data_IF_334222744890
#
_entry.id   IF_334222744890
#
_cell.length_a   1.000
_cell.length_b   1.000
_cell.length_c   1.000
_cell.angle_alpha   90.00
_cell.angle_beta   90.00
_cell.angle_gamma   90.00
#
_symmetry.space_group_name_H-M   'P 1'
#
loop_
_entity.id
_entity.type
_entity.pdbx_description
1 polymer ?
#
# COMPACT_ATOMS: atom_id res chain seq x y z
N UNK A 1 8.13 -19.17 -6.92
CA UNK A 1 7.73 -18.24 -5.72
C UNK A 1 9.00 -19.52 -4.41
N UNK A 2 9.69 -19.05 -4.22
CA UNK A 2 10.69 -19.86 -3.10
C UNK A 2 10.45 -19.52 -1.92
N UNK A 3 9.80 -19.80 -1.02
CA UNK A 3 9.41 -19.90 0.90
C UNK A 3 10.22 -20.45 1.69
N UNK A 4 10.98 -19.98 2.69
CA UNK A 4 11.01 -20.59 3.50
C UNK A 4 10.49 -20.12 4.93
N UNK A 5 10.59 -20.82 6.06
CA UNK A 5 10.08 -20.85 7.19
C UNK A 5 11.32 -21.13 8.07
N UNK A 6 11.49 -20.48 8.88
CA UNK A 6 12.63 -20.62 10.33
C UNK A 6 12.38 -20.41 11.86
N UNK A 7 12.68 -20.92 12.75
CA UNK A 7 12.22 -20.70 14.28
C UNK A 7 13.32 -19.64 14.37
N UNK A 8 13.22 -18.61 15.27
CA UNK A 8 14.49 -17.90 15.47
C UNK A 8 14.76 -18.58 17.18
N UNK A 9 16.04 -18.12 17.12
CA UNK A 9 16.75 -18.71 18.85
C UNK A 9 15.47 -18.24 19.91
N UNK A 10 14.90 -17.18 19.62
CA UNK A 10 14.43 -16.25 20.71
C UNK A 10 12.57 -16.97 20.66
N UNK A 11 12.63 -18.21 19.73
CA UNK A 11 11.17 -18.92 20.32
C UNK A 11 10.19 -17.86 19.05
N UNK A 12 10.52 -17.18 18.30
CA UNK A 12 9.55 -16.52 17.28
C UNK A 12 10.10 -17.49 15.72
N UNK A 13 9.31 -17.21 14.98
CA UNK A 13 9.10 -17.83 13.23
C UNK A 13 8.90 -16.75 12.58
N UNK A 14 9.97 -16.81 11.26
CA UNK A 14 10.01 -16.00 10.32
C UNK A 14 9.87 -17.25 9.04
N UNK A 15 8.80 -16.51 8.35
CA UNK A 15 8.30 -17.02 7.03
C UNK A 15 8.55 -15.83 5.91
N UNK A 16 9.78 -16.57 4.98
CA UNK A 16 9.70 -15.59 4.16
C UNK A 16 9.57 -16.19 2.43
N UNK A 17 9.44 -15.07 2.31
CA UNK A 17 8.70 -15.46 0.63
C UNK A 17 9.50 -14.61 -0.64
N UNK A 18 10.16 -15.57 -1.52
CA UNK A 18 10.56 -14.91 -3.07
C UNK A 18 9.98 -14.94 -3.88
N UNK A 19 9.72 -13.64 -4.73
CA UNK A 19 8.73 -13.23 -5.89
C UNK A 19 9.36 -12.44 -6.91
N UNK A 20 9.68 -12.88 -8.35
CA UNK A 20 9.88 -12.16 -8.76
C UNK A 20 9.08 -11.38 -9.82
N UNK A 21 9.46 -9.72 -9.71
CA UNK A 21 8.58 -9.08 -11.18
C UNK A 21 8.64 -9.31 -12.52
N UNK A 22 7.56 -9.26 -12.79
CA UNK A 22 7.13 -9.69 -14.92
C UNK A 22 7.71 -8.18 -15.39
N UNK A 23 9.64 -7.91 -15.15
CA UNK A 23 9.94 -7.01 -15.63
C UNK A 23 10.86 -8.12 -16.26
N UNK A 24 11.86 -7.35 -17.59
CA UNK A 24 13.02 -8.44 -18.37
C UNK A 24 14.14 -8.91 -17.60
N UNK A 25 14.58 -8.49 -15.95
CA UNK A 25 15.54 -8.75 -15.68
C UNK A 25 14.77 -10.23 -14.60
N UNK A 26 13.96 -10.10 -14.29
CA UNK A 26 13.09 -11.13 -13.14
C UNK A 26 13.51 -10.39 -12.02
N UNK A 27 13.30 -9.09 -11.46
CA UNK A 27 13.64 -8.65 -10.87
C UNK A 27 13.40 -9.12 -9.08
N UNK A 28 14.16 -9.84 -7.88
CA UNK A 28 13.36 -10.62 -6.89
C UNK A 28 13.21 -9.64 -6.16
N UNK A 29 12.04 -10.07 -5.31
CA UNK A 29 11.41 -9.05 -4.34
C UNK A 29 11.52 -10.17 -3.05
N UNK A 30 11.27 -9.62 -2.04
CA UNK A 30 11.06 -10.34 -1.03
C UNK A 30 10.04 -10.18 -0.01
N UNK A 31 9.14 -10.62 0.68
CA UNK A 31 8.24 -10.84 1.64
C UNK A 31 8.85 -11.68 3.01
N UNK A 32 8.78 -11.15 4.13
CA UNK A 32 9.41 -11.69 5.13
C UNK A 32 8.31 -11.31 6.20
N UNK A 33 7.71 -12.23 6.85
CA UNK A 33 6.90 -12.24 8.02
C UNK A 33 7.42 -12.87 9.33
N UNK A 34 8.07 -11.98 10.23
CA UNK A 34 8.52 -12.29 11.63
C UNK A 34 7.55 -12.42 12.88
N UNK A 35 7.00 -13.71 13.34
CA UNK A 35 6.19 -13.12 14.92
C UNK A 35 7.22 -13.97 15.78
N UNK A 36 7.12 -12.86 16.83
CA UNK A 36 7.78 -12.97 17.80
C UNK A 36 6.84 -13.40 19.05
N UNK A 37 7.47 -14.05 20.22
CA UNK A 37 6.52 -15.19 21.29
C UNK A 37 5.74 -14.30 21.90
N UNK A 38 5.75 -13.13 21.87
CA UNK A 38 4.46 -11.97 22.50
C UNK A 38 3.71 -11.89 21.16
N UNK A 39 3.15 -13.11 20.46
CA UNK A 39 2.44 -12.67 19.17
C UNK A 39 2.03 -11.32 17.87
N UNK A 40 3.08 -10.95 18.27
CA UNK A 40 3.16 -9.43 17.49
C UNK A 40 3.59 -9.97 15.96
N UNK A 41 3.66 -9.52 15.12
CA UNK A 41 3.82 -9.48 13.58
C UNK A 41 4.43 -8.39 12.87
N UNK A 42 5.99 -9.25 12.50
CA UNK A 42 6.64 -7.59 11.48
C UNK A 42 6.43 -8.17 10.04
N UNK A 43 6.42 -7.04 9.32
CA UNK A 43 6.38 -7.34 8.24
C UNK A 43 7.28 -6.27 7.05
N UNK A 44 8.45 -7.35 6.61
CA UNK A 44 9.29 -6.63 5.46
C UNK A 44 8.81 -6.83 4.03
N UNK A 45 8.77 -6.09 3.24
CA UNK A 45 8.83 -6.14 1.78
C UNK A 45 9.85 -5.69 1.24
N UNK A 46 10.47 -5.97 0.37
CA UNK A 46 12.28 -5.16 -0.07
C UNK A 46 12.37 -5.43 -1.59
N UNK A 47 12.20 -4.28 -1.97
CA UNK A 47 12.90 -4.26 -3.57
C UNK A 47 14.31 -4.04 -3.19
N UNK A 48 14.81 -4.86 -3.99
CA UNK A 48 16.53 -4.39 -4.02
C UNK A 48 16.92 -3.35 -5.15
N UNK A 49 16.21 -2.61 -6.26
CA UNK A 49 16.37 -2.31 -6.98
C UNK A 49 16.67 -3.47 -8.25
N UNK A 50 16.62 -2.31 -9.69
CA UNK A 50 16.55 -3.11 -10.83
C UNK A 50 17.72 -2.22 -11.68
N UNK A 51 18.22 -2.92 -12.82
CA UNK A 51 19.54 -2.14 -13.65
C UNK A 51 19.07 -0.65 -14.30
N UNK A 52 19.47 0.09 -14.34
CA UNK A 52 20.13 1.31 -14.41
C UNK A 52 19.38 1.85 -16.14
N UNK A 53 18.53 2.43 -16.12
CA UNK A 53 17.64 2.89 -17.02
C UNK A 53 16.17 1.78 -17.43
N UNK A 54 15.95 1.32 -15.97
CA UNK A 54 14.59 0.79 -16.05
C UNK A 54 13.73 1.75 -15.62
N UNK A 55 12.32 1.58 -16.38
CA UNK A 55 11.21 2.71 -16.19
C UNK A 55 11.09 2.98 -14.87
N UNK A 56 10.80 3.87 -14.54
CA UNK A 56 10.32 4.40 -13.24
C UNK A 56 8.74 3.34 -12.58
N UNK A 57 8.95 3.16 -11.56
CA UNK A 57 7.73 2.30 -10.33
C UNK A 57 6.61 2.87 -10.46
N UNK A 58 5.46 2.31 -10.66
CA UNK A 58 4.33 3.55 -10.37
C UNK A 58 4.26 3.34 -8.89
N UNK A 59 4.45 2.34 -8.50
CA UNK A 59 4.42 2.27 -6.93
C UNK A 59 5.09 0.91 -6.68
N UNK A 60 5.44 0.42 -5.27
CA UNK A 60 5.84 -0.48 -4.60
C UNK A 60 5.59 -0.95 -2.94
N UNK A 61 4.82 -1.98 -2.79
CA UNK A 61 4.08 -2.43 -1.60
C UNK A 61 3.37 -3.82 -1.39
N UNK A 62 2.58 -3.60 -1.16
CA UNK A 62 1.80 -4.97 -1.11
C UNK A 62 0.48 -5.00 -0.84
N UNK A 63 -0.92 -5.49 -1.40
CA UNK A 63 -2.27 -5.59 -0.70
C UNK A 63 -2.65 -6.61 -0.80
N UNK A 64 -3.24 -6.72 0.82
CA UNK A 64 -4.38 -7.73 1.09
C UNK A 64 -5.83 -7.55 0.94
N UNK A 65 -6.12 -8.68 0.28
CA UNK A 65 -7.85 -8.80 0.52
C UNK A 65 -8.06 -9.03 2.11
N UNK A 66 -8.91 -8.36 2.70
CA UNK A 66 -9.98 -8.31 3.66
C UNK A 66 -10.83 -8.95 3.77
N UNK A 67 -11.65 -9.16 4.72
CA UNK A 67 -13.09 -9.78 5.00
C UNK A 67 -13.95 -8.37 4.71
N UNK A 68 -15.43 -8.66 4.28
CA UNK A 68 -15.77 -7.52 3.83
C UNK A 68 -16.36 -7.02 4.99
N UNK A 69 -16.67 -7.56 5.70
CA UNK A 69 -17.00 -6.59 7.43
C UNK A 69 -15.61 -5.16 7.61
N UNK A 70 -14.09 -5.67 7.22
CA UNK A 70 -13.65 -4.82 7.68
C UNK A 70 -13.16 -3.00 6.59
N UNK A 71 -14.17 -2.16 7.06
CA UNK A 71 -14.71 -1.33 5.81
C UNK A 71 -13.77 -0.34 6.38
N UNK A 72 -14.12 0.08 7.42
CA UNK A 72 -13.56 1.24 8.53
C UNK A 72 -12.05 1.48 8.68
N UNK A 73 -11.95 2.56 7.91
CA UNK A 73 -9.78 2.79 8.24
C UNK A 73 -10.35 3.84 8.90
N UNK A 74 -9.42 3.98 9.77
CA UNK A 74 -8.96 5.26 11.14
C UNK A 74 -7.38 4.87 10.68
N UNK A 75 -6.70 6.51 10.52
CA UNK A 75 -5.64 6.68 10.43
C UNK A 75 -4.73 7.75 11.23
N UNK A 76 -3.36 7.75 11.37
CA UNK A 76 -2.82 8.77 11.54
C UNK A 76 -1.74 9.41 10.06
N UNK A 77 -2.08 10.28 9.80
CA UNK A 77 -1.18 10.27 8.50
C UNK A 77 -1.72 11.88 8.04
N UNK A 78 -1.41 12.26 6.26
CA UNK A 78 -1.86 13.13 5.80
C UNK A 78 -3.31 12.91 5.09
N UNK A 79 -4.37 13.91 6.02
CA UNK A 79 -5.67 13.71 5.39
C UNK A 79 -6.63 14.90 5.34
N UNK A 80 -8.08 15.21 5.42
CA UNK A 80 -8.75 14.02 5.51
C UNK A 80 -8.72 13.44 4.05
N UNK A 81 -8.63 14.49 2.73
CA UNK A 81 -8.59 13.97 1.84
C UNK A 81 -7.63 12.82 0.69
N UNK A 82 -7.90 11.96 -0.43
CA UNK A 82 -6.25 11.49 -0.72
C UNK A 82 -5.33 12.40 -1.17
N UNK A 83 -3.76 11.85 -0.91
CA UNK A 83 -2.66 12.69 -0.71
C UNK A 83 -1.64 11.81 -1.78
N UNK A 84 -1.05 12.29 -2.69
CA UNK A 84 0.09 12.03 -3.56
C UNK A 84 1.23 12.74 -3.09
N UNK A 85 2.30 11.94 -3.91
CA UNK A 85 3.32 12.49 -3.42
C UNK A 85 4.25 13.81 -4.05
N UNK A 86 3.37 14.41 -4.93
CA UNK A 86 3.15 15.37 -6.21
C UNK A 86 1.88 16.15 -5.72
N UNK A 87 1.40 16.08 -4.51
CA UNK A 87 -0.26 16.45 -4.48
C UNK A 87 -0.27 16.29 -2.83
N UNK A 88 -0.04 16.33 -1.90
CA UNK A 88 0.05 16.03 -0.28
C UNK A 88 -0.13 17.69 0.58
N UNK A 89 0.26 19.04 -0.37
CA UNK A 89 0.31 19.80 1.02
C UNK A 89 -0.73 20.63 0.65
N UNK A 90 -1.85 20.06 0.34
CA UNK A 90 -3.06 20.00 0.81
C UNK A 90 -3.89 19.56 1.85
N UNK A 91 -3.08 18.08 2.36
CA UNK A 91 -3.07 17.92 3.35
C UNK A 91 -3.20 17.92 4.65
N UNK A 92 -3.55 17.80 5.94
CA UNK A 92 -3.22 18.03 7.49
C UNK A 92 -3.15 16.89 7.81
N UNK A 93 -1.63 17.08 8.50
CA UNK A 93 -1.52 15.74 9.98
C UNK A 93 -2.23 15.74 10.81
N UNK A 94 -2.98 14.60 10.76
CA UNK A 94 -4.03 14.45 11.88
C UNK A 94 -4.62 12.80 11.49
N UNK A 95 -5.28 12.42 12.82
CA UNK A 95 -5.90 11.51 12.98
C UNK A 95 -7.68 11.19 11.87
N UNK A 96 -7.45 10.37 11.04
CA UNK A 96 -8.48 11.02 10.39
C UNK A 96 -9.50 9.57 10.32
N UNK A 97 -10.55 9.38 10.00
CA UNK A 97 -11.47 7.99 9.90
C UNK A 97 -12.65 7.96 9.03
N UNK A 98 -12.11 7.36 7.91
CA UNK A 98 -13.16 6.83 6.72
C UNK A 98 -13.68 5.55 6.76
N UNK A 99 -14.66 5.20 5.21
CA UNK A 99 -14.56 3.70 4.98
C UNK A 99 -13.94 3.68 3.45
N UNK A 100 -14.37 2.54 3.66
CA UNK A 100 -13.72 1.70 2.37
C UNK A 100 -14.65 2.52 0.68
N UNK A 101 -15.57 2.52 0.76
CA UNK A 101 -17.02 3.12 -0.13
C UNK A 101 -16.24 5.06 -0.06
N UNK A 102 -16.53 5.41 1.20
CA UNK A 102 -15.84 6.83 1.03
C UNK A 102 -14.47 7.26 0.88
N UNK A 103 -13.75 6.39 0.48
CA UNK A 103 -12.28 6.47 0.15
C UNK A 103 -12.26 6.50 -1.08
N UNK A 104 -12.92 6.12 -2.28
CA UNK A 104 -12.86 5.93 -3.25
C UNK A 104 -13.84 7.26 -4.08
N UNK A 105 -12.75 7.73 -4.53
CA UNK A 105 -13.54 9.36 -5.33
C UNK A 105 -13.98 9.12 -6.23
N UNK A 106 -15.06 9.65 -6.30
CA UNK A 106 -16.23 9.79 -7.49
C UNK A 106 -15.66 10.00 -9.33
N UNK A 107 -14.40 10.04 -9.30
CA UNK A 107 -13.95 10.43 -10.94
C UNK A 107 -14.86 9.61 -11.71
N UNK A 108 -14.98 10.76 -12.94
CA UNK A 108 -16.09 10.16 -14.45
C UNK A 108 -15.71 9.17 -14.28
N UNK A 109 -14.07 8.79 -15.10
CA UNK A 109 -13.66 7.71 -15.24
C UNK A 109 -13.19 6.65 -14.13
N UNK A 110 -13.16 5.65 -13.93
CA UNK A 110 -12.49 5.12 -12.49
C UNK A 110 -11.02 4.61 -12.85
N UNK A 111 -10.56 5.17 -12.03
CA UNK A 111 -8.79 5.01 -11.84
C UNK A 111 -8.42 4.98 -10.67
N UNK A 112 -6.86 4.94 -10.41
CA UNK A 112 -6.55 5.11 -9.04
C UNK A 112 -6.87 6.06 -7.83
N UNK A 113 -7.10 6.00 -6.69
CA UNK A 113 -7.90 6.53 -5.94
C UNK A 113 -7.54 5.76 -4.55
N UNK A 114 -7.96 7.12 -3.63
CA UNK A 114 -8.00 6.86 -2.00
C UNK A 114 -6.50 6.56 -1.35
N UNK A 115 -5.66 6.78 -2.04
CA UNK A 115 -4.23 7.35 -1.19
C UNK A 115 -3.88 7.94 -0.47
N UNK A 116 -3.46 7.76 0.89
CA UNK A 116 -3.47 8.25 1.64
C UNK A 116 -1.35 8.93 2.21
N UNK A 117 -0.72 9.58 2.07
CA UNK A 117 0.76 9.81 2.20
C UNK A 117 1.02 9.74 3.38
N UNK A 118 1.91 9.70 4.36
CA UNK A 118 3.26 10.13 5.19
C UNK A 118 2.31 9.50 6.33
N UNK A 119 1.51 8.09 6.07
CA UNK A 119 0.57 7.35 7.34
C UNK A 119 1.39 6.53 8.28
N UNK A 120 1.29 6.79 9.76
CA UNK A 120 2.59 6.37 10.81
C UNK A 120 1.61 5.25 11.15
N UNK A 121 0.32 5.25 11.45
CA UNK A 121 -0.72 3.83 11.81
C UNK A 121 -1.67 3.72 11.32
N UNK A 122 -2.22 2.85 10.86
CA UNK A 122 -3.92 2.50 10.41
C UNK A 122 -4.20 1.02 11.02
N UNK A 123 -5.89 1.47 11.39
CA UNK A 123 -6.50 0.46 11.65
C UNK A 123 -7.66 -0.03 10.22
N UNK A 124 -7.42 -1.00 9.93
CA UNK A 124 -9.17 -1.05 8.98
C UNK A 124 -9.98 -2.52 9.98
N UNK A 125 -11.26 -1.98 9.95
CA UNK A 125 -11.78 -2.69 11.45
C UNK A 125 -13.10 -2.94 10.87
N UNK A 126 -13.98 -3.92 11.45
CA UNK A 126 -15.51 -3.83 11.34
C UNK A 126 -16.10 -2.77 12.33
N UNK A 127 -17.51 -2.69 12.20
CA UNK A 127 -18.55 -1.82 12.99
C UNK A 127 -18.11 -1.73 14.57
N UNK A 128 -17.76 -3.07 14.88
CA UNK A 128 -17.19 -3.30 16.59
C UNK A 128 -15.89 -3.30 17.04
N UNK A 129 -14.92 -2.84 15.85
CA UNK A 129 -13.42 -2.34 16.17
C UNK A 129 -12.48 -3.54 16.32
N UNK A 130 -13.47 -4.74 15.47
CA UNK A 130 -11.99 -5.52 15.76
C UNK A 130 -11.50 -5.46 13.53
N UNK A 131 -10.47 -6.14 14.04
CA UNK A 131 -9.60 -5.88 12.84
C UNK A 131 -7.81 -6.34 12.50
N UNK A 132 -7.54 -5.47 12.04
CA UNK A 132 -6.23 -4.95 12.21
C UNK A 132 -5.71 -3.59 11.98
N UNK A 133 -4.64 -3.67 13.10
CA UNK A 133 -3.88 -2.19 12.95
C UNK A 133 -2.50 -2.75 12.54
N UNK A 134 -1.77 -1.63 12.01
CA UNK A 134 -0.85 -1.44 11.24
C UNK A 134 0.06 -0.37 11.70
N UNK A 135 1.23 -0.39 11.91
CA UNK A 135 2.22 0.51 12.52
C UNK A 135 3.34 0.84 12.20
N UNK A 136 3.66 1.52 11.22
CA UNK A 136 4.84 1.87 10.83
C UNK A 136 6.08 1.37 11.71
N UNK A 137 7.41 1.09 11.35
CA UNK A 137 8.87 0.48 12.03
C UNK A 137 9.79 1.79 11.58
N UNK A 138 10.66 2.07 12.35
CA UNK A 138 11.70 3.11 12.65
C UNK A 138 10.91 4.40 12.05
N UNK A 139 11.63 5.30 11.07
CA UNK A 139 11.30 6.88 10.97
C UNK A 139 10.75 6.81 9.41
N UNK A 140 10.59 5.90 9.01
CA UNK A 140 9.63 5.78 7.16
C UNK A 140 7.96 5.82 7.73
N UNK A 141 7.78 6.43 7.33
CA UNK A 141 5.95 6.42 6.85
C UNK A 141 5.81 5.60 5.42
N UNK A 142 4.63 5.10 5.71
CA UNK A 142 4.27 4.24 4.26
C UNK A 142 2.56 5.12 3.64
N UNK A 143 2.35 4.61 2.29
CA UNK A 143 1.36 4.91 1.77
C UNK A 143 0.33 4.02 2.20
N UNK A 144 -0.85 4.45 2.54
CA UNK A 144 -2.16 3.44 2.34
C UNK A 144 -3.05 3.84 1.63
N UNK A 145 -4.25 3.25 1.26
CA UNK A 145 -5.35 2.99 0.94
C UNK A 145 -6.48 1.70 1.07
N UNK A 146 -7.73 1.38 1.64
CA UNK A 146 -8.97 0.70 1.88
C UNK A 146 -9.80 0.72 0.44
N UNK A 147 -9.92 0.24 -0.18
CA UNK A 147 -10.88 -0.12 -1.19
C UNK A 147 -12.02 -1.15 -1.23
N UNK A 148 -13.24 -0.97 -1.99
CA UNK A 148 -13.75 -1.50 -2.04
C UNK A 148 -13.40 -3.11 -3.02
N UNK A 149 -12.55 -2.42 -3.72
CA UNK A 149 -11.58 -3.26 -5.22
C UNK A 149 -9.92 -3.14 -5.16
N UNK A 150 -9.69 -4.61 -5.74
CA UNK A 150 -8.51 -4.26 -6.15
C UNK A 150 -7.81 -3.59 -7.15
N UNK A 151 -6.25 -3.40 -6.91
CA UNK A 151 -6.12 -2.41 -8.22
C UNK A 151 -6.36 -3.44 -9.51
N UNK A 152 -6.35 -4.55 -9.96
CA UNK A 152 -6.73 -4.87 -10.86
C UNK A 152 -8.53 -4.61 -11.74
N UNK A 153 -9.08 -4.28 -10.66
CA UNK A 153 -10.66 -4.65 -10.90
C UNK A 153 -10.97 -3.10 -10.94
N UNK A 154 -10.00 -2.06 -10.74
CA UNK A 154 -10.23 -0.67 -10.97
C UNK A 154 -9.82 -0.18 -11.93
N UNK A 155 -8.68 -0.69 -12.62
CA UNK A 155 -7.82 -0.81 -13.90
C UNK A 155 -8.10 -1.06 -14.47
N UNK A 156 -9.36 -2.32 -14.82
CA UNK A 156 -10.10 -2.78 -16.13
C UNK A 156 -11.36 -1.91 -16.00
N UNK A 157 -11.75 -1.31 -14.98
CA UNK A 157 -13.00 -0.44 -14.77
C UNK A 157 -13.38 0.61 -15.58
N UNK A 158 -14.19 1.21 -16.63
CA UNK A 158 -13.87 2.08 -17.19
C UNK A 158 -15.02 3.36 -16.63
N UNK A 159 -16.41 2.96 -16.00
CA UNK A 159 -17.16 3.40 -15.25
C UNK A 159 -17.65 3.12 -14.47
N UNK A 160 -18.28 3.61 -13.16
CA UNK A 160 -19.04 3.24 -11.81
C UNK A 160 -19.28 2.29 -11.97
N UNK A 161 -20.10 2.15 -12.81
CA UNK A 161 -21.50 0.41 -13.56
C UNK A 161 -20.58 -0.63 -14.03
N UNK A 162 -19.89 -0.49 -14.11
CA UNK A 162 -18.81 -2.11 -14.90
C UNK A 162 -18.36 -2.40 -13.37
N UNK A 163 -18.33 -1.48 -12.11
CA UNK A 163 -17.11 -1.83 -10.97
C UNK A 163 -18.24 -3.18 -10.31
N UNK A 164 -18.39 -4.49 -9.68
CA UNK A 164 -18.62 -5.24 -9.29
C UNK A 164 -19.47 -4.96 -7.98
N UNK A 165 -20.47 -5.80 -7.48
CA UNK A 165 -20.71 -5.65 -5.90
C UNK A 165 -19.91 -6.22 -5.36
N UNK A 166 -19.63 -5.18 -4.45
CA UNK A 166 -18.16 -5.05 -3.22
C UNK A 166 -18.50 -6.80 -2.40
N UNK A 167 -17.17 -7.81 -2.36
CA UNK A 167 -17.21 -8.88 -1.39
C UNK A 167 -16.35 -8.77 -0.24
N UNK A 168 -15.18 -7.55 -0.61
CA UNK A 168 -14.27 -7.98 0.42
C UNK A 168 -13.84 -5.87 -0.08
N UNK A 169 -12.92 -6.07 1.36
CA UNK A 169 -12.13 -4.59 0.82
C UNK A 169 -10.95 -4.78 1.18
N UNK A 170 -9.50 -4.22 0.10
CA UNK A 170 -8.71 -4.04 -0.28
C UNK A 170 -7.72 -3.13 0.50
N UNK A 171 -6.42 -3.84 1.42
CA UNK A 171 -6.02 -2.86 2.36
C UNK A 171 -4.58 -2.94 1.53
N UNK A 172 -4.29 -1.64 0.45
CA UNK A 172 -3.11 -1.09 0.05
C UNK A 172 -2.33 -0.58 0.99
N UNK A 173 -0.68 -1.20 1.37
CA UNK A 173 0.46 -0.65 1.80
C UNK A 173 1.83 -0.75 1.44
N UNK A 174 1.90 0.87 0.51
CA UNK A 174 3.54 1.48 -0.19
C UNK A 174 3.90 1.82 0.45
N UNK A 175 5.52 1.31 0.14
CA UNK A 175 6.71 1.62 0.62
C UNK A 175 6.96 3.29 0.06
N UNK A 176 5.85 3.58 -1.50
CA UNK A 176 5.86 4.66 -1.79
C UNK A 176 5.40 4.47 -3.20
N UNK A 177 4.34 5.46 -3.57
CA UNK A 177 3.69 5.72 -4.89
C UNK A 177 4.45 6.75 -5.20
N UNK A 178 4.05 6.76 -6.94
CA UNK A 178 4.71 8.27 -7.87
C UNK A 178 3.89 9.81 -7.56
N UNK A 179 4.05 10.48 -7.75
CA UNK A 179 3.17 11.48 -8.13
C UNK A 179 2.23 11.34 -9.39
N UNK A 180 1.43 12.06 -9.18
CA UNK A 180 0.20 12.31 -10.55
C UNK A 180 0.72 12.63 -11.78
N UNK A 181 1.20 13.83 -11.05
CA UNK A 181 1.53 14.63 -12.90
C UNK A 181 0.61 15.92 -13.07
N UNK A 182 0.33 16.07 -14.15
CA UNK A 182 -0.71 16.89 -15.12
C UNK A 182 -0.20 18.28 -15.07
N UNK A 183 1.27 18.59 -15.84
CA UNK A 183 1.24 19.76 -16.14
C UNK A 183 0.76 19.75 -18.01
N UNK A 184 0.36 18.66 -18.34
CA UNK A 184 -0.54 18.27 -19.61
C UNK A 184 -1.51 17.04 -19.20
N UNK A 185 -2.19 16.20 -20.03
CA UNK A 185 -2.93 15.24 -20.23
C UNK A 185 -2.52 14.38 -21.56
N UNK A 186 -1.40 14.92 -22.22
CA UNK A 186 -0.78 14.18 -23.54
C UNK A 186 0.23 13.92 -23.54
N UNK A 187 1.41 13.71 -22.95
CA UNK A 187 2.95 13.44 -22.90
C UNK A 187 3.65 13.87 -21.88
N UNK A 188 3.32 14.75 -21.11
CA UNK A 188 3.84 15.54 -19.94
C UNK A 188 4.25 14.27 -18.63
N UNK A 189 5.41 13.91 -18.32
CA UNK A 189 5.55 13.10 -17.19
C UNK A 189 5.62 13.69 -16.00
N UNK A 190 5.19 13.00 -14.73
CA UNK A 190 5.90 13.55 -13.38
C UNK A 190 6.80 13.62 -13.34
N UNK A 191 7.07 14.65 -12.44
CA UNK A 191 8.49 15.59 -12.66
C UNK A 191 9.42 14.44 -11.60
N UNK A 192 10.56 14.26 -12.01
CA UNK A 192 11.70 13.68 -11.31
C UNK A 192 11.47 13.66 -10.18
N UNK A 193 11.59 14.51 -9.40
CA UNK A 193 11.08 14.76 -7.91
C UNK A 193 10.43 14.17 -7.75
N UNK A 194 9.32 13.70 -7.95
CA UNK A 194 8.38 12.56 -7.53
C UNK A 194 7.85 11.08 -8.58
N UNK A 195 8.91 11.10 -8.94
CA UNK A 195 8.91 9.69 -9.63
C UNK A 195 9.35 8.50 -8.39
N UNK A 196 9.40 7.38 -8.73
CA UNK A 196 10.06 6.49 -8.78
C UNK A 196 11.30 5.32 -9.23
N UNK A 197 12.63 5.73 -8.87
CA UNK A 197 13.69 5.42 -9.97
C UNK A 197 13.59 4.21 -9.46
N UNK A 198 13.73 2.74 -10.34
CA UNK A 198 13.76 1.34 -10.14
C UNK A 198 15.27 1.04 -10.15
N UNK A 199 16.09 2.15 -10.18
CA UNK A 199 17.53 1.51 -9.95
C UNK A 199 17.49 1.93 -8.07
N UNK A 200 16.63 2.13 -7.52
CA UNK A 200 16.59 2.38 -5.76
C UNK A 200 16.10 1.15 -5.11
N UNK A 201 16.72 0.69 -3.68
CA UNK A 201 15.87 0.03 -3.15
C UNK A 201 14.72 0.68 -2.48
N UNK A 202 13.95 0.04 -2.35
CA UNK A 202 12.62 0.31 -1.31
C UNK A 202 11.86 -1.03 -0.53
N UNK A 203 11.44 0.13 0.81
CA UNK A 203 11.51 -0.97 1.80
C UNK A 203 10.63 -0.44 2.50
N UNK A 204 9.19 -1.54 2.39
CA UNK A 204 7.97 -1.54 3.47
C UNK A 204 8.41 -2.16 4.77
N UNK A 205 8.18 -1.24 5.89
CA UNK A 205 8.70 -2.38 7.26
C UNK A 205 7.53 -1.69 8.14
N UNK A 206 6.72 -2.84 8.59
CA UNK A 206 5.45 -2.64 9.28
C UNK A 206 5.64 -3.28 10.58
N UNK A 207 4.96 -3.03 11.63
CA UNK A 207 4.09 -3.76 12.90
C UNK A 207 2.79 -4.15 11.91
N UNK A 208 2.35 -5.43 12.60
CA UNK A 208 0.96 -5.78 12.04
C UNK A 208 0.38 -6.08 13.75
N UNK A 209 -0.56 -6.24 14.69
CA UNK A 209 -1.16 -6.27 15.41
C UNK A 209 -2.54 -6.24 14.99
N UNK A 210 -3.76 -7.85 15.52
CA UNK A 210 -5.30 -8.25 15.78
C UNK A 210 -5.55 -6.96 16.57
N UNK A 211 -6.39 -6.66 16.35
CA UNK A 211 -7.35 -5.72 17.15
C UNK A 211 -8.67 -5.89 17.40
#
# INVERSE_FOLDING_TARGET
>A
TDTSITQSDDGGLTAAYRYELADPDHTPVSVTYRVTPDMRMQLTVEYPGNAAGAASLPAFGIEWELPGEYQHLRYYGTGPEETYRDRKQGGKLGIWDTTSEASTAPYLMVQETGSHEDVRWLEATDIQGHGLRVTQRGDRHFTASLLPWNTYTIEAARRHEDLPAPRHNYLRLLAAQMGVGGDDSWGAPVHTAYQLPADRPLTLDVNLELI
#
